data_IF_419635172272
#
_entry.id   IF_419635172272
#
_cell.length_a   1.000
_cell.length_b   1.000
_cell.length_c   1.000
_cell.angle_alpha   90.00
_cell.angle_beta   90.00
_cell.angle_gamma   90.00
#
_symmetry.space_group_name_H-M   'P 1'
#
loop_
_entity.id
_entity.type
_entity.pdbx_description
1 polymer ?
#
# COMPACT_ATOMS: atom_id res chain seq x y z
N UNK A 1 -9.87 14.95 22.06
CA UNK A 1 -10.04 14.22 20.86
C UNK A 1 -9.27 13.72 19.84
N UNK A 2 -8.75 12.06 20.43
CA UNK A 2 -8.08 11.34 19.13
C UNK A 2 -8.69 11.57 17.55
N UNK A 3 -7.30 12.32 16.78
CA UNK A 3 -7.90 12.32 15.72
C UNK A 3 -8.17 10.69 14.81
N UNK A 4 -9.14 10.66 14.49
CA UNK A 4 -9.69 9.17 14.37
C UNK A 4 -8.76 9.52 12.86
N UNK A 5 -7.25 8.87 12.98
CA UNK A 5 -6.66 8.80 11.71
C UNK A 5 -7.09 7.72 10.83
N UNK A 6 -7.45 8.12 9.40
CA UNK A 6 -7.68 7.05 8.71
C UNK A 6 -6.54 6.45 8.08
N UNK A 7 -6.37 5.53 7.51
CA UNK A 7 -5.25 4.85 7.03
C UNK A 7 -6.01 4.55 5.46
N UNK A 8 -4.98 3.96 4.74
CA UNK A 8 -5.47 3.16 3.20
C UNK A 8 -3.92 2.43 2.49
N UNK A 9 -4.96 1.54 1.68
CA UNK A 9 -3.57 0.24 1.15
C UNK A 9 -3.45 1.06 -0.35
N UNK A 10 -2.30 1.30 -0.89
CA UNK A 10 -1.98 1.94 -2.31
C UNK A 10 -1.55 0.50 -2.98
N UNK A 11 -1.25 0.18 -4.15
CA UNK A 11 -0.34 -0.52 -4.60
C UNK A 11 0.72 0.35 -5.67
N UNK A 12 1.63 0.10 -5.15
CA UNK A 12 3.10 -0.02 -6.21
C UNK A 12 2.77 -0.43 -8.02
N UNK A 13 3.57 0.09 -8.54
CA UNK A 13 3.77 -0.18 -9.98
C UNK A 13 4.91 -1.53 -9.51
N UNK A 14 5.50 -1.71 -9.03
CA UNK A 14 5.90 -3.01 -8.53
C UNK A 14 5.52 -3.87 -8.33
N UNK A 15 4.00 -3.90 -7.84
CA UNK A 15 3.25 -4.56 -7.07
C UNK A 15 3.19 -5.13 -5.81
N UNK A 16 4.13 -3.68 -4.93
CA UNK A 16 3.91 -3.74 -3.65
C UNK A 16 2.93 -3.00 -2.73
N UNK A 17 1.76 -3.62 -2.00
CA UNK A 17 1.01 -2.65 -0.93
C UNK A 17 1.50 -2.41 -0.12
N UNK A 18 1.21 -1.01 0.22
CA UNK A 18 2.03 0.21 0.79
C UNK A 18 0.67 0.94 2.21
N UNK A 19 0.92 0.82 2.97
CA UNK A 19 -0.12 1.25 3.94
C UNK A 19 0.51 3.01 4.16
N UNK A 20 -0.48 3.70 4.63
CA UNK A 20 -0.07 5.07 4.72
C UNK A 20 -1.07 6.04 5.18
N UNK A 21 -0.93 7.45 5.53
CA UNK A 21 -2.22 8.03 6.71
C UNK A 21 -2.72 8.35 5.28
N UNK A 22 -4.17 8.67 5.54
CA UNK A 22 -4.86 8.85 4.41
C UNK A 22 -4.52 10.74 4.17
N UNK A 23 -4.84 11.39 5.36
CA UNK A 23 -4.17 12.75 5.19
C UNK A 23 -3.42 12.94 4.58
N UNK A 24 -1.87 12.11 4.69
CA UNK A 24 -0.77 12.53 4.32
C UNK A 24 -0.56 12.37 2.98
N UNK A 25 -1.60 11.48 2.28
CA UNK A 25 -1.74 11.20 0.74
C UNK A 25 -2.90 12.40 0.17
N UNK A 26 -3.92 13.19 0.52
CA UNK A 26 -4.42 13.54 0.07
C UNK A 26 -3.78 15.44 -0.01
N UNK A 27 -2.88 15.27 1.25
CA UNK A 27 -2.31 16.57 0.73
C UNK A 27 -1.39 16.62 0.05
N UNK A 28 -0.43 15.22 -0.36
CA UNK A 28 0.70 15.21 -1.38
C UNK A 28 0.82 14.72 -3.04
N UNK A 29 1.12 15.26 -3.36
CA UNK A 29 1.59 14.84 -5.09
C UNK A 29 2.03 13.32 -5.22
N UNK A 30 2.55 13.63 -4.01
CA UNK A 30 3.96 11.58 -4.70
C UNK A 30 4.08 11.33 -3.14
N UNK A 31 4.54 10.31 -3.35
CA UNK A 31 5.38 9.26 -2.45
C UNK A 31 6.44 8.11 -2.70
N UNK A 32 7.37 8.32 -2.41
CA UNK A 32 8.14 7.20 -2.24
C UNK A 32 7.72 5.70 -1.98
N UNK A 33 7.93 4.64 -2.84
CA UNK A 33 7.44 3.48 -2.44
C UNK A 33 8.95 2.90 -1.71
N UNK A 34 8.89 2.81 -0.68
CA UNK A 34 9.51 1.88 0.37
C UNK A 34 10.47 1.05 0.05
N UNK A 35 10.18 0.11 -1.00
CA UNK A 35 9.97 -1.22 -1.50
C UNK A 35 11.05 -1.14 -3.03
N UNK A 36 10.69 0.15 -3.66
CA UNK A 36 11.64 -0.09 -4.97
C UNK A 36 11.86 1.10 -5.51
N UNK A 37 11.88 2.16 -4.13
CA UNK A 37 11.97 3.58 -4.35
C UNK A 37 11.76 4.35 -5.34
N UNK A 38 10.84 3.69 -6.31
CA UNK A 38 10.11 4.74 -7.18
C UNK A 38 9.17 5.96 -6.52
N UNK A 39 8.85 6.90 -7.15
CA UNK A 39 8.30 7.76 -7.12
C UNK A 39 6.74 7.64 -7.66
N UNK A 40 5.83 7.73 -6.43
CA UNK A 40 4.29 7.33 -6.77
C UNK A 40 3.80 8.44 -7.39
N UNK A 41 2.94 8.74 -7.71
CA UNK A 41 2.00 9.87 -8.02
C UNK A 41 0.53 9.83 -7.48
N UNK A 42 0.69 10.13 -6.30
CA UNK A 42 -0.92 9.70 -5.50
C UNK A 42 -2.03 9.73 -6.21
N UNK A 43 -2.27 10.72 -7.23
CA UNK A 43 -3.67 11.10 -8.09
C UNK A 43 -4.00 10.07 -9.05
N UNK A 44 -2.68 9.03 -9.23
CA UNK A 44 -3.13 8.05 -9.91
C UNK A 44 -3.27 6.54 -9.73
N UNK A 45 -3.03 6.49 -7.93
CA UNK A 45 -3.28 5.19 -7.45
C UNK A 45 -4.12 5.19 -7.08
N UNK A 46 -5.39 3.55 -7.40
CA UNK A 46 -6.17 3.55 -6.47
C UNK A 46 -6.48 2.94 -5.36
N UNK A 47 -7.24 3.46 -4.53
CA UNK A 47 -6.86 3.09 -2.91
C UNK A 47 -7.50 1.90 -2.87
N UNK A 48 -6.90 0.27 -2.24
CA UNK A 48 -7.49 -0.76 -2.28
C UNK A 48 -8.42 -0.90 -0.89
N UNK A 49 -7.75 -0.45 0.31
CA UNK A 49 -8.75 -0.55 1.48
C UNK A 49 -8.20 0.73 2.11
N UNK A 50 -9.28 1.08 2.98
CA UNK A 50 -9.45 2.40 4.23
C UNK A 50 -10.21 1.88 5.12
N UNK A 51 -9.43 2.55 6.74
CA UNK A 51 -9.44 1.76 7.81
C UNK A 51 -9.29 2.99 8.61
N UNK A 52 -9.73 3.13 10.07
CA UNK A 52 -9.02 3.90 11.23
C UNK A 52 -8.80 2.50 11.93
N UNK A 53 -8.45 1.64 11.96
CA UNK A 53 -7.25 0.49 12.42
C UNK A 53 -6.60 0.10 11.57
N UNK A 54 -4.84 0.78 12.51
CA UNK A 54 -3.73 0.52 11.31
C UNK A 54 -3.48 -0.42 11.24
N UNK A 55 -3.38 -1.96 12.48
CA UNK A 55 -3.03 -2.93 12.22
C UNK A 55 -3.82 -3.88 11.75
N UNK A 56 -5.17 -3.60 11.26
CA UNK A 56 -5.79 -4.37 9.97
C UNK A 56 -5.37 -3.93 8.96
N UNK A 57 -5.33 -2.68 9.27
CA UNK A 57 -4.08 -2.44 7.37
C UNK A 57 -2.68 -3.55 6.92
N UNK A 58 -2.43 -3.14 8.06
CA UNK A 58 -0.51 -3.93 8.08
C UNK A 58 -0.58 -5.28 8.02
N UNK A 59 -1.90 -5.87 8.38
CA UNK A 59 -2.10 -7.30 8.38
C UNK A 59 -2.56 -7.46 6.69
N UNK A 60 -3.80 -7.23 6.26
CA UNK A 60 -3.79 -7.00 4.97
C UNK A 60 -3.14 -6.74 3.86
N UNK A 61 -2.02 -5.48 4.24
CA UNK A 61 -1.28 -5.49 3.28
C UNK A 61 0.09 -6.17 3.15
N UNK A 62 0.19 -6.55 4.40
CA UNK A 62 1.33 -7.78 4.09
C UNK A 62 0.87 -9.13 3.80
N UNK A 63 -0.50 -9.99 3.93
CA UNK A 63 -1.11 -11.27 3.27
C UNK A 63 -0.71 -10.34 1.74
N UNK A 64 -1.36 -9.63 0.83
CA UNK A 64 -1.19 -9.27 -0.03
C UNK A 64 0.20 -9.58 -0.77
N UNK A 65 1.13 -8.41 -0.24
CA UNK A 65 2.88 -8.97 -0.33
C UNK A 65 2.87 -10.38 -0.83
N UNK A 66 2.64 -11.10 0.37
CA UNK A 66 3.13 -12.38 1.01
C UNK A 66 2.20 -13.45 -0.72
N UNK A 67 0.88 -13.02 -0.78
CA UNK A 67 0.60 -13.33 -1.85
C UNK A 67 1.33 -13.49 -3.26
N UNK A 68 1.23 -12.25 -3.32
CA UNK A 68 2.22 -11.69 -4.89
C UNK A 68 3.78 -12.43 -4.96
N UNK A 69 4.10 -12.92 -3.55
CA UNK A 69 5.61 -13.43 -3.87
C UNK A 69 5.52 -15.01 -4.14
N UNK A 70 3.95 -15.43 -3.53
CA UNK A 70 3.78 -17.16 -3.83
C UNK A 70 3.71 -17.11 -5.55
N UNK A 71 2.95 -16.51 -6.07
CA UNK A 71 2.58 -16.22 -7.24
C UNK A 71 3.82 -15.70 -7.97
N UNK A 72 4.88 -15.00 -8.21
CA UNK A 72 5.63 -14.93 -8.30
C UNK A 72 6.95 -16.11 -8.25
N UNK A 73 6.97 -17.07 -7.45
CA UNK A 73 7.62 -17.82 -7.32
C UNK A 73 7.37 -19.24 -7.94
N UNK A 74 5.86 -19.68 -8.02
CA UNK A 74 5.32 -20.21 -9.19
C UNK A 74 5.53 -20.17 -10.29
N UNK A 75 5.60 -19.16 -10.56
CA UNK A 75 5.65 -18.58 -12.59
C UNK A 75 7.85 -18.91 -13.00
N UNK A 76 8.06 -18.97 -11.96
CA UNK A 76 9.11 -19.17 -12.53
C UNK A 76 10.16 -20.50 -12.51
N UNK A 77 9.19 -22.01 -12.35
CA UNK A 77 9.43 -23.21 -12.01
C UNK A 77 8.74 -23.67 -13.04
N UNK A 78 7.93 -23.34 -14.34
CA UNK A 78 6.74 -23.42 -15.31
C UNK A 78 7.95 -23.13 -16.49
#
# INVERSE_FOLDING_TARGET
MKRNNIYCIIQCDCGNFIVYAYHSIRGRKTRTCPFCGRVLKIEKYRVIARSSDLDELRAIAWELNRRRERTRRYNIIR
#
